data_IF_119916255469
#
_entry.id   IF_119916255469
#
_cell.length_a   1.000
_cell.length_b   1.000
_cell.length_c   1.000
_cell.angle_alpha   90.00
_cell.angle_beta   90.00
_cell.angle_gamma   90.00
#
_symmetry.space_group_name_H-M   'P 1'
#
loop_
_entity.id
_entity.type
_entity.pdbx_description
1 polymer ?
#
# COMPACT_ATOMS: atom_id res chain seq x y z
N UNK A 1 17.87 -11.68 20.09
CA UNK A 1 17.70 -9.51 19.39
C UNK A 1 16.48 -9.67 19.97
N UNK A 2 15.72 -8.08 20.73
CA UNK A 2 14.80 -7.57 21.41
C UNK A 2 14.10 -7.19 20.37
N UNK A 3 12.88 -6.82 20.38
CA UNK A 3 12.19 -6.17 19.78
C UNK A 3 12.59 -4.45 20.12
N UNK A 4 13.17 -3.95 20.68
CA UNK A 4 13.48 -2.64 21.20
C UNK A 4 14.72 -2.63 20.17
N UNK A 5 15.43 -3.16 20.18
CA UNK A 5 16.55 -3.41 19.41
C UNK A 5 16.46 -3.17 18.03
N UNK A 6 15.44 -3.87 17.47
CA UNK A 6 15.31 -4.01 15.58
C UNK A 6 14.48 -2.35 15.98
N UNK A 7 13.38 -1.77 16.20
CA UNK A 7 13.27 -0.74 16.48
C UNK A 7 14.07 0.49 16.48
N UNK A 8 14.77 0.54 17.09
CA UNK A 8 16.42 1.38 17.26
C UNK A 8 16.64 1.38 15.79
N UNK A 9 17.00 0.00 15.13
CA UNK A 9 17.82 -0.34 13.79
C UNK A 9 16.61 0.55 12.90
N UNK A 10 15.91 0.42 12.77
CA UNK A 10 14.93 0.99 11.84
C UNK A 10 15.07 2.25 11.92
N UNK A 11 14.51 2.95 13.12
CA UNK A 11 14.93 4.34 12.80
C UNK A 11 15.42 5.29 13.10
N UNK A 12 17.05 4.55 12.61
CA UNK A 12 18.34 4.86 12.15
C UNK A 12 18.31 4.79 11.05
N UNK A 13 17.80 3.96 10.11
CA UNK A 13 18.18 3.77 8.81
C UNK A 13 16.74 4.33 7.89
N UNK A 14 17.72 4.27 6.33
CA UNK A 14 16.43 4.49 5.24
C UNK A 14 16.11 3.46 4.54
N UNK A 15 15.45 3.04 4.28
CA UNK A 15 15.22 1.99 3.44
C UNK A 15 14.58 2.39 2.11
N UNK A 16 14.96 1.73 1.27
CA UNK A 16 14.62 1.48 -0.64
C UNK A 16 13.32 0.02 -1.21
N UNK A 17 12.51 0.72 -0.98
CA UNK A 17 11.80 -0.75 -1.26
C UNK A 17 11.41 -0.73 -2.34
N UNK A 18 11.76 -1.60 -3.43
CA UNK A 18 11.85 -1.78 -4.87
C UNK A 18 10.08 -3.43 -5.10
N UNK A 19 9.08 -2.77 -5.69
CA UNK A 19 8.06 -3.62 -5.76
C UNK A 19 6.71 -3.11 -6.52
N UNK A 20 5.59 -3.41 -6.08
CA UNK A 20 4.31 -2.83 -6.11
C UNK A 20 3.52 -2.83 -4.80
N UNK A 21 2.70 -1.15 -5.91
CA UNK A 21 1.50 -0.65 -5.12
C UNK A 21 0.35 -0.99 -5.50
N UNK A 22 -0.50 -1.50 -4.77
CA UNK A 22 -1.74 -1.57 -5.48
C UNK A 22 -3.34 -1.12 -4.49
N UNK A 23 -4.27 -1.58 -4.96
CA UNK A 23 -5.36 -1.43 -4.76
C UNK A 23 -6.19 -2.58 -4.12
N UNK A 24 -6.61 -2.85 -2.74
CA UNK A 24 -7.29 -3.58 -2.35
C UNK A 24 -8.63 -3.30 -1.89
N UNK A 25 -9.65 -3.89 -2.18
CA UNK A 25 -11.20 -3.89 -2.11
C UNK A 25 -11.56 -4.77 -1.47
N UNK A 26 -12.49 -4.41 -0.34
CA UNK A 26 -13.00 -5.18 0.58
C UNK A 26 -14.52 -4.60 0.48
N UNK A 27 -15.32 -5.89 0.44
CA UNK A 27 -16.86 -5.71 0.79
C UNK A 27 -17.25 -5.68 2.31
N UNK A 28 -17.76 -4.47 2.37
CA UNK A 28 -18.75 -3.99 3.60
C UNK A 28 -20.00 -4.04 3.67
N UNK A 29 -20.45 -4.73 4.82
CA UNK A 29 -19.20 -5.22 6.48
C UNK A 29 -18.71 -6.58 6.14
N UNK A 30 -17.50 -6.29 6.77
CA UNK A 30 -17.02 -8.14 6.28
C UNK A 30 -17.47 -9.18 6.73
N UNK A 31 -17.68 -10.00 6.01
CA UNK A 31 -18.24 -11.43 5.54
C UNK A 31 -19.68 -11.00 4.25
N UNK A 32 -19.43 -10.23 4.09
CA UNK A 32 -20.26 -9.53 2.63
C UNK A 32 -19.85 -10.38 1.49
N UNK A 33 -20.46 -11.00 0.76
CA UNK A 33 -19.95 -11.48 -0.33
C UNK A 33 -20.28 -10.54 -1.58
N UNK A 34 -18.89 -10.46 -2.40
CA UNK A 34 -19.12 -9.34 -3.36
C UNK A 34 -20.56 -9.27 -4.49
N UNK A 35 -20.81 -9.90 -4.56
CA UNK A 35 -21.93 -10.38 -5.62
C UNK A 35 -23.23 -9.19 -4.27
N UNK A 36 -23.33 -9.45 -3.49
CA UNK A 36 -23.99 -8.93 -2.55
C UNK A 36 -23.93 -7.46 -1.84
N UNK A 37 -22.61 -6.78 -1.96
CA UNK A 37 -22.16 -6.04 -1.46
C UNK A 37 -23.08 -4.52 -2.42
N UNK A 38 -23.03 -3.63 -1.59
CA UNK A 38 -23.58 -2.35 -1.43
C UNK A 38 -22.54 -1.00 -1.33
N UNK A 39 -21.32 -1.29 -1.06
CA UNK A 39 -20.62 -0.58 -0.27
C UNK A 39 -19.24 -1.51 -0.43
N UNK A 40 -17.40 -0.69 -0.40
CA UNK A 40 -16.80 -0.89 -0.27
C UNK A 40 -15.52 -0.38 0.29
N UNK A 41 -14.76 -0.91 1.15
CA UNK A 41 -13.73 -0.31 1.87
C UNK A 41 -12.01 -0.87 0.61
N UNK A 42 -11.30 0.65 0.37
CA UNK A 42 -9.86 0.31 -0.28
C UNK A 42 -9.15 0.22 0.75
N UNK A 43 -7.72 -0.67 0.58
CA UNK A 43 -6.72 -0.45 1.49
C UNK A 43 -5.79 -0.35 0.27
N UNK A 44 -4.56 0.03 0.79
CA UNK A 44 -3.25 -0.17 0.12
C UNK A 44 -2.85 -1.67 0.05
N UNK A 45 -2.62 -2.27 -1.13
CA UNK A 45 -2.17 -3.52 -2.30
C UNK A 45 -0.93 -3.51 -2.49
N UNK A 46 -0.24 -4.92 -2.37
CA UNK A 46 1.09 -4.50 -2.78
C UNK A 46 1.76 -5.35 -1.46
N UNK A 47 2.92 -5.76 -1.41
CA UNK A 47 3.62 -6.58 0.01
C UNK A 47 4.68 -5.52 -0.14
N UNK A 48 5.54 -5.07 -1.53
CA UNK A 48 6.19 -3.89 -0.92
C UNK A 48 5.99 -2.57 -0.36
N UNK A 49 4.57 -2.25 -1.29
CA UNK A 49 3.89 -1.12 -0.33
C UNK A 49 3.95 -0.81 1.30
N UNK A 50 3.14 -2.40 1.39
CA UNK A 50 2.59 -2.70 2.71
C UNK A 50 3.89 -2.70 4.09
N UNK A 51 5.03 -3.24 3.24
CA UNK A 51 6.25 -3.48 3.81
C UNK A 51 6.77 -1.79 4.27
N UNK A 52 6.95 -0.87 3.66
CA UNK A 52 6.67 0.30 3.34
C UNK A 52 6.13 0.98 4.46
N UNK A 53 4.87 0.68 4.96
CA UNK A 53 4.24 1.23 5.82
C UNK A 53 4.61 0.49 7.10
N UNK A 54 4.70 -0.46 7.15
CA UNK A 54 4.99 -0.98 8.68
C UNK A 54 6.91 -0.57 9.21
N UNK A 55 7.43 -0.63 7.86
CA UNK A 55 8.78 0.50 8.62
C UNK A 55 8.82 1.65 8.84
N UNK A 56 7.61 2.75 8.45
CA UNK A 56 7.38 3.99 8.73
C UNK A 56 6.77 3.43 9.61
N UNK A 57 5.44 3.17 10.02
CA UNK A 57 4.95 3.02 11.45
C UNK A 57 5.95 2.60 12.55
N UNK A 58 6.72 2.00 12.38
CA UNK A 58 8.27 1.70 13.21
C UNK A 58 9.13 2.64 13.32
N UNK A 59 8.96 4.07 12.38
CA UNK A 59 9.96 4.99 12.55
C UNK A 59 11.24 5.09 11.67
N UNK A 60 11.20 4.14 10.36
CA UNK A 60 12.21 4.02 9.19
C UNK A 60 11.60 5.52 8.87
N UNK A 61 12.70 5.64 7.86
CA UNK A 61 12.17 6.15 6.38
C UNK A 61 12.24 5.36 5.36
N UNK A 62 11.42 5.60 4.92
CA UNK A 62 10.61 4.61 3.30
C UNK A 62 10.75 5.19 1.68
N UNK A 63 11.42 4.85 0.68
CA UNK A 63 10.80 5.46 -0.50
C UNK A 63 10.47 4.14 -0.99
N UNK A 64 9.61 4.22 -1.76
CA UNK A 64 9.51 3.08 -2.32
C UNK A 64 9.31 3.49 -3.82
N UNK A 65 10.25 2.56 -4.77
CA UNK A 65 10.33 2.71 -6.11
C UNK A 65 9.15 2.14 -7.14
N UNK A 66 8.08 2.27 -7.55
CA UNK A 66 6.77 1.22 -8.02
C UNK A 66 6.81 2.25 -9.45
N UNK A 67 6.07 1.64 -9.89
CA UNK A 67 4.86 2.38 -11.25
C UNK A 67 3.70 1.94 -11.00
N UNK A 68 2.88 3.15 -10.69
CA UNK A 68 1.39 2.88 -10.79
C UNK A 68 0.86 3.67 -12.05
N UNK A 69 -0.82 3.21 -12.30
CA UNK A 69 -1.41 3.82 -13.38
C UNK A 69 -1.60 5.16 -13.35
N UNK A 70 -2.00 6.04 -14.45
CA UNK A 70 -2.09 7.59 -14.39
C UNK A 70 -3.66 7.41 -14.85
N UNK A 71 -4.13 7.15 -13.21
CA UNK A 71 -5.91 7.02 -13.25
C UNK A 71 -6.39 7.22 -11.82
N UNK A 72 -7.81 7.05 -11.62
CA UNK A 72 -7.83 7.50 -10.42
C UNK A 72 -7.43 6.17 -9.06
N UNK A 73 -7.46 4.73 -9.40
CA UNK A 73 -6.63 4.21 -8.72
C UNK A 73 -4.99 4.41 -8.47
N UNK A 74 -4.50 4.86 -9.26
CA UNK A 74 -2.67 4.51 -9.44
C UNK A 74 -3.02 6.13 -8.17
N UNK A 75 -3.85 7.51 -8.18
CA UNK A 75 -4.02 8.21 -7.61
C UNK A 75 -4.44 8.03 -5.75
N UNK A 76 -5.16 6.97 -5.72
CA UNK A 76 -5.93 6.22 -4.75
C UNK A 76 -4.89 5.65 -3.95
N UNK A 77 -3.94 5.06 -4.44
CA UNK A 77 -2.71 4.20 -4.11
C UNK A 77 -1.76 5.10 -3.56
N UNK A 78 -1.47 6.15 -4.34
CA UNK A 78 -0.30 7.68 -4.17
C UNK A 78 -1.20 8.23 -2.44
N UNK A 79 -2.91 8.15 -2.96
CA UNK A 79 -2.91 9.10 -1.74
C UNK A 79 -2.65 8.09 -0.38
N UNK A 80 -2.54 6.98 -0.22
CA UNK A 80 -2.44 6.51 0.59
C UNK A 80 -1.24 5.81 1.38
N UNK A 81 -0.12 5.86 0.21
CA UNK A 81 1.37 6.16 0.68
C UNK A 81 1.36 7.33 1.67
N UNK A 82 0.78 8.30 0.43
CA UNK A 82 0.73 9.71 1.39
C UNK A 82 0.58 9.86 2.85
N UNK A 83 -0.36 8.89 3.26
CA UNK A 83 -1.51 8.95 4.27
C UNK A 83 -0.42 8.05 5.47
N UNK A 84 0.15 7.14 4.87
CA UNK A 84 0.97 6.73 6.21
C UNK A 84 2.36 6.83 6.20
N UNK A 85 3.07 7.88 5.23
CA UNK A 85 3.92 8.04 5.53
C UNK A 85 5.16 8.15 4.33
N UNK A 86 4.80 7.02 3.80
CA UNK A 86 5.54 5.94 3.02
C UNK A 86 6.24 7.28 1.90
N UNK A 87 7.41 7.55 1.27
CA UNK A 87 7.80 8.59 0.22
C UNK A 87 7.63 7.89 -1.04
N UNK A 88 6.48 8.94 -1.92
CA UNK A 88 6.56 8.51 -3.60
C UNK A 88 7.15 9.45 -4.25
N UNK A 89 8.09 9.94 -3.94
CA UNK A 89 8.69 10.80 -5.03
C UNK A 89 9.76 9.94 -5.85
N UNK A 90 9.84 8.58 -5.45
CA UNK A 90 9.86 7.86 -6.92
C UNK A 90 9.10 6.96 -7.30
N UNK A 91 7.91 6.82 -7.31
CA UNK A 91 6.70 6.38 -7.77
C UNK A 91 6.25 7.15 -8.98
N UNK A 92 6.44 6.60 -10.72
CA UNK A 92 5.55 6.88 -11.56
C UNK A 92 4.62 6.76 -12.14
N UNK A 93 4.11 7.88 -12.48
CA UNK A 93 2.72 7.57 -13.40
C UNK A 93 2.80 6.96 -14.87
N UNK A 94 2.09 5.90 -15.00
CA UNK A 94 2.48 5.13 -16.54
C UNK A 94 1.41 5.39 -16.95
N UNK A 95 1.32 6.22 -18.65
CA UNK A 95 0.67 6.84 -19.05
C UNK A 95 -0.08 5.99 -20.45
N UNK A 96 0.45 4.96 -20.40
CA UNK A 96 0.15 3.68 -21.50
C UNK A 96 -1.14 3.17 -20.45
N UNK A 97 -1.52 2.06 -21.62
CA UNK A 97 -2.88 1.26 -21.33
C UNK A 97 -2.47 1.02 -19.94
N UNK A 98 -1.41 0.56 -19.56
CA UNK A 98 -0.94 -0.22 -18.03
C UNK A 98 -2.08 0.45 -17.14
N UNK A 99 -2.79 -1.14 -16.27
CA UNK A 99 -3.24 -0.51 -14.79
C UNK A 99 -2.85 -0.75 -13.96
N UNK A 100 -3.15 -0.27 -12.55
CA UNK A 100 -2.76 -0.76 -11.33
C UNK A 100 -3.57 -1.79 -10.67
N UNK A 101 -2.68 -3.00 -10.37
CA UNK A 101 -3.14 -3.51 -10.08
C UNK A 101 -4.16 -3.58 -8.70
N UNK A 102 -4.99 -4.64 -8.83
CA UNK A 102 -6.37 -4.45 -7.66
C UNK A 102 -6.96 -5.70 -7.54
N UNK A 103 -7.13 -5.68 -6.06
CA UNK A 103 -8.04 -7.09 -5.86
C UNK A 103 -9.35 -7.01 -5.03
N UNK A 104 -10.02 -7.65 -5.27
CA UNK A 104 -11.73 -7.85 -4.15
C UNK A 104 -11.27 -8.87 -3.55
N UNK A 105 -11.36 -8.54 -2.06
CA UNK A 105 -11.32 -10.01 -1.13
C UNK A 105 -12.13 -10.13 -0.12
N UNK A 106 -12.82 -11.29 -0.58
CA UNK A 106 -13.73 -11.13 0.34
C UNK A 106 -13.47 -12.03 1.70
N UNK A 107 -13.26 -11.48 2.52
CA UNK A 107 -13.59 -12.31 4.72
C UNK A 107 -14.10 -12.86 4.59
N UNK A 108 -13.76 -13.96 5.38
CA UNK A 108 -15.22 -14.77 6.27
C UNK A 108 -15.35 -14.49 7.69
N UNK A 109 -15.91 -14.70 8.47
CA UNK A 109 -16.70 -14.41 9.66
C UNK A 109 -16.59 -14.90 10.48
#
# INVERSE_FOLDING_TARGET
>A
MSFEFLISKIQKNNFLLIGRAGVDIYPDPPGTKTENAKSFVTHLGGSSANMGVQLTLFGGKCDLLTRVSDDALGRLAINQLNHYGVKNKLVKFEKNESRISFAIVETTV
#
